data_IF_816683733396
#
_entry.id   IF_816683733396
#
_cell.length_a   1.000
_cell.length_b   1.000
_cell.length_c   1.000
_cell.angle_alpha   90.00
_cell.angle_beta   90.00
_cell.angle_gamma   90.00
#
_symmetry.space_group_name_H-M   'P 1'
#
loop_
_entity.id
_entity.type
_entity.pdbx_description
1 polymer ?
#
# COMPACT_ATOMS: atom_id res chain seq x y z
N UNK A 1 6.03 -8.50 -24.37
CA UNK A 1 6.63 -9.02 -23.17
C UNK A 1 5.60 -7.82 -21.90
N UNK A 2 4.96 -8.73 -21.36
CA UNK A 2 4.38 -7.75 -20.35
C UNK A 2 5.56 -7.19 -19.50
N UNK A 3 5.12 -5.73 -19.53
CA UNK A 3 5.95 -5.19 -18.04
C UNK A 3 5.45 -5.33 -16.86
N UNK A 4 4.75 -6.70 -16.58
CA UNK A 4 5.09 -7.51 -15.71
C UNK A 4 4.56 -6.51 -14.34
N UNK A 5 3.78 -7.73 -13.57
CA UNK A 5 3.74 -7.51 -12.55
C UNK A 5 4.88 -7.51 -11.79
N UNK A 6 5.11 -6.26 -10.28
CA UNK A 6 6.44 -6.60 -9.90
C UNK A 6 6.05 -5.75 -8.04
N UNK A 7 6.19 -6.60 -7.18
CA UNK A 7 6.83 -6.13 -6.12
C UNK A 7 7.80 -4.83 -5.63
N UNK A 8 7.78 -3.58 -5.62
CA UNK A 8 9.41 -3.05 -4.84
C UNK A 8 8.73 -2.69 -3.81
N UNK A 9 9.91 -3.17 -2.77
CA UNK A 9 10.01 -2.95 -1.57
C UNK A 9 11.56 -2.48 -1.08
N UNK A 10 10.85 -1.91 0.33
CA UNK A 10 11.87 -1.06 1.22
C UNK A 10 11.95 -1.59 2.84
N UNK A 11 12.84 -1.21 3.41
CA UNK A 11 12.95 -2.00 4.41
C UNK A 11 11.89 -0.82 5.76
N UNK A 12 11.52 -0.87 6.46
CA UNK A 12 11.14 -0.20 7.46
C UNK A 12 10.24 -0.45 8.80
N UNK A 13 10.48 -0.07 9.97
CA UNK A 13 10.26 -0.45 11.61
C UNK A 13 10.56 -1.85 11.32
N UNK A 14 12.16 -2.47 11.04
CA UNK A 14 12.22 -4.14 10.89
C UNK A 14 11.62 -5.02 10.43
N UNK A 15 10.83 -4.18 9.54
CA UNK A 15 10.21 -5.33 8.48
C UNK A 15 10.44 -4.72 7.21
N UNK A 16 9.38 -5.14 6.07
CA UNK A 16 9.34 -4.68 4.54
C UNK A 16 7.88 -3.79 4.38
N UNK A 17 8.13 -3.16 3.90
CA UNK A 17 6.51 -2.34 2.83
C UNK A 17 7.17 -2.94 1.37
N UNK A 18 6.05 -3.01 0.45
CA UNK A 18 6.17 -3.39 -0.14
C UNK A 18 4.77 -2.64 -1.26
N UNK A 19 5.33 -2.15 -2.35
CA UNK A 19 4.25 -1.56 -3.67
C UNK A 19 4.65 -1.76 -5.03
N UNK A 20 3.02 -2.50 -4.82
CA UNK A 20 2.52 -3.00 -6.78
C UNK A 20 1.43 -2.07 -7.14
N UNK A 21 1.13 -2.32 -8.67
CA UNK A 21 -0.01 -1.94 -8.93
C UNK A 21 -0.89 -2.89 -8.70
N UNK A 22 -2.06 -2.77 -9.24
CA UNK A 22 -3.08 -3.98 -8.78
C UNK A 22 -2.77 -4.94 -9.25
N UNK A 23 -3.05 -6.22 -8.30
CA UNK A 23 -2.76 -7.24 -8.87
C UNK A 23 -4.00 -8.31 -9.24
N UNK A 24 -4.13 -8.74 -10.18
CA UNK A 24 -4.44 -9.80 -10.82
C UNK A 24 -4.24 -11.10 -10.36
N UNK A 25 -5.59 -11.70 -10.97
CA UNK A 25 -5.19 -13.64 -11.18
C UNK A 25 -3.75 -13.81 -11.35
N UNK A 26 -3.62 -13.46 -12.38
CA UNK A 26 -2.00 -14.01 -12.76
C UNK A 26 -0.88 -13.61 -11.88
N UNK A 27 -1.41 -12.19 -11.26
CA UNK A 27 -0.21 -12.02 -10.45
C UNK A 27 -0.29 -12.69 -8.71
N UNK A 28 -1.22 -13.48 -8.78
CA UNK A 28 -1.58 -13.83 -7.59
C UNK A 28 0.07 -15.13 -7.02
N UNK A 29 0.47 -15.99 -7.65
CA UNK A 29 1.28 -16.44 -7.73
C UNK A 29 2.80 -15.80 -7.21
N UNK A 30 2.80 -14.36 -7.81
CA UNK A 30 4.17 -13.55 -7.68
C UNK A 30 3.76 -12.91 -5.83
N UNK A 31 2.96 -12.54 -5.73
CA UNK A 31 2.07 -11.62 -4.09
C UNK A 31 2.31 -12.72 -3.39
N UNK A 32 2.17 -14.13 -3.24
CA UNK A 32 1.69 -14.97 -1.91
C UNK A 32 3.73 -15.59 -2.29
N UNK A 33 4.41 -15.37 -3.22
CA UNK A 33 6.17 -15.85 -3.17
C UNK A 33 6.65 -14.81 -2.23
N UNK A 34 6.29 -13.46 -2.36
CA UNK A 34 6.51 -12.28 -1.72
C UNK A 34 6.27 -12.36 0.41
N UNK A 35 5.34 -13.12 0.39
CA UNK A 35 4.51 -13.59 1.39
C UNK A 35 4.12 -12.16 2.51
N UNK A 36 3.27 -11.33 1.91
CA UNK A 36 2.79 -10.70 2.96
C UNK A 36 2.10 -10.97 4.39
N UNK A 37 2.14 -10.10 5.01
CA UNK A 37 1.36 -10.35 6.30
C UNK A 37 0.28 -9.52 5.99
N UNK A 38 0.10 -8.68 5.73
CA UNK A 38 -0.91 -7.71 5.62
C UNK A 38 -1.41 -6.99 3.88
N UNK A 39 -2.03 -7.06 3.20
CA UNK A 39 -2.15 -6.36 2.08
C UNK A 39 -3.52 -5.34 2.16
N UNK A 40 -2.96 -4.04 2.03
CA UNK A 40 -3.98 -2.82 1.62
C UNK A 40 -4.12 -2.43 0.62
N UNK A 41 -5.55 -2.51 0.27
CA UNK A 41 -5.96 -2.11 -0.98
C UNK A 41 -6.90 -0.59 -1.24
N UNK A 42 -6.36 0.12 -1.57
CA UNK A 42 -6.44 1.95 -1.95
C UNK A 42 -7.65 1.95 -3.11
N UNK A 43 -7.41 1.00 -3.96
CA UNK A 43 -8.58 1.34 -5.22
C UNK A 43 -9.79 1.17 -4.58
N UNK A 44 -10.37 2.08 -5.23
CA UNK A 44 -12.35 1.84 -5.16
C UNK A 44 -12.81 0.37 -5.76
N UNK A 45 -13.51 0.09 -5.39
CA UNK A 45 -14.24 -1.63 -5.41
C UNK A 45 -14.76 -1.40 -6.98
N UNK A 46 -15.49 0.03 -7.77
CA UNK A 46 -15.80 0.15 -9.06
C UNK A 46 -14.00 -0.28 -9.81
N UNK A 47 -12.92 0.54 -9.45
CA UNK A 47 -11.90 0.72 -10.77
C UNK A 47 -11.60 -1.39 -10.22
N UNK A 48 -12.05 -1.53 -9.44
CA UNK A 48 -11.47 -3.00 -9.31
C UNK A 48 -12.29 -4.25 -10.40
N UNK A 49 -13.13 -4.01 -10.09
CA UNK A 49 -14.13 -4.75 -10.57
C UNK A 49 -14.13 -4.13 -12.48
N UNK A 50 -13.95 -3.16 -12.68
CA UNK A 50 -13.52 -2.88 -14.48
C UNK A 50 -12.30 -3.51 -14.49
N UNK A 51 -11.23 -3.85 -13.90
CA UNK A 51 -10.45 -4.20 -13.99
C UNK A 51 -9.88 -5.54 -13.70
N UNK A 52 -11.24 -6.23 -13.52
CA UNK A 52 -11.08 -7.87 -13.50
C UNK A 52 -10.45 -8.16 -12.20
N UNK A 53 -10.14 -7.48 -11.25
CA UNK A 53 -9.78 -7.46 -9.88
C UNK A 53 -10.84 -7.84 -8.77
N UNK A 54 -11.85 -8.04 -9.19
CA UNK A 54 -13.28 -7.86 -7.76
C UNK A 54 -13.23 -8.91 -6.76
N UNK A 55 -12.48 -9.59 -6.90
CA UNK A 55 -12.38 -11.08 -6.03
C UNK A 55 -10.93 -11.09 -5.72
N UNK A 56 -10.29 -9.67 -5.51
CA UNK A 56 -8.89 -9.36 -5.08
C UNK A 56 -8.57 -9.75 -3.46
N UNK A 57 -9.82 -9.51 -2.59
CA UNK A 57 -9.78 -9.20 -0.93
C UNK A 57 -9.83 -10.76 -0.77
N UNK A 58 -10.99 -11.39 -1.32
CA UNK A 58 -11.15 -12.79 -0.86
C UNK A 58 -9.85 -13.69 -1.63
N UNK A 59 -8.66 -13.56 -2.21
CA UNK A 59 -7.83 -14.19 -2.96
C UNK A 59 -6.96 -13.99 -1.76
N UNK A 60 -6.68 -12.37 -1.50
CA UNK A 60 -5.93 -12.68 0.02
C UNK A 60 -6.45 -13.17 0.88
N UNK A 61 -7.32 -13.23 1.52
CA UNK A 61 -8.00 -13.75 2.95
C UNK A 61 -7.51 -15.20 2.41
N UNK A 62 -8.25 -16.15 1.39
CA UNK A 62 -8.15 -17.57 1.48
C UNK A 62 -6.74 -18.02 1.16
N UNK A 63 -5.43 -17.17 1.23
CA UNK A 63 -4.18 -16.83 1.08
C UNK A 63 -3.42 -17.16 2.38
N UNK A 64 -4.83 -16.63 3.75
CA UNK A 64 -3.85 -16.75 4.91
C UNK A 64 -3.42 -15.08 5.02
N UNK A 65 -4.15 -13.90 4.34
CA UNK A 65 -2.62 -12.67 4.55
C UNK A 65 -4.40 -12.07 4.84
N UNK A 66 -4.52 -11.41 5.99
CA UNK A 66 -4.68 -10.41 6.78
C UNK A 66 -5.27 -9.15 5.09
N UNK A 67 -6.61 -8.82 5.39
CA UNK A 67 -6.68 -7.55 4.18
C UNK A 67 -7.84 -6.70 4.69
N UNK A 68 -6.77 -5.35 4.12
CA UNK A 68 -8.22 -3.97 4.48
C UNK A 68 -8.22 -3.42 3.58
N UNK A 69 -9.36 -2.74 2.93
CA UNK A 69 -9.92 -2.42 2.19
C UNK A 69 -9.62 -1.08 2.14
N UNK A 70 -9.14 0.20 2.17
CA UNK A 70 -9.43 1.72 2.36
C UNK A 70 -9.18 2.42 0.99
N UNK A 71 -10.97 2.45 0.59
CA UNK A 71 -10.99 2.68 -0.58
C UNK A 71 -10.60 4.38 -1.14
N UNK A 72 -9.96 4.95 -1.46
CA UNK A 72 -9.27 5.78 -1.78
C UNK A 72 -9.93 6.66 -3.71
N UNK A 73 -9.84 8.00 -3.84
CA UNK A 73 -10.16 8.18 -4.80
C UNK A 73 -9.14 8.28 -5.55
N UNK A 74 -9.16 7.93 -7.10
CA UNK A 74 -7.75 7.99 -7.75
C UNK A 74 -7.44 9.91 -7.84
N UNK A 75 -5.61 9.93 -7.25
CA UNK A 75 -5.19 11.03 -7.32
C UNK A 75 -5.48 11.56 -5.85
N UNK A 76 -6.69 11.11 -5.26
CA UNK A 76 -7.23 12.07 -4.10
C UNK A 76 -6.40 11.00 -2.36
N UNK A 77 -6.72 12.20 -1.65
CA UNK A 77 -6.03 11.80 -0.17
C UNK A 77 -7.16 11.10 0.31
N UNK A 78 -7.20 10.40 1.81
CA UNK A 78 -8.20 9.60 1.92
C UNK A 78 -9.07 10.09 2.87
N UNK A 79 -10.76 10.18 2.05
CA UNK A 79 -11.83 10.77 2.73
C UNK A 79 -11.79 10.59 4.25
N UNK A 80 -13.15 10.87 4.93
CA UNK A 80 -12.98 10.83 6.38
C UNK A 80 -13.51 9.83 6.81
N UNK A 81 -13.94 8.70 6.58
CA UNK A 81 -14.33 7.65 6.92
C UNK A 81 -12.94 6.31 6.78
N UNK A 82 -12.11 7.07 5.76
CA UNK A 82 -10.93 6.02 5.53
C UNK A 82 -9.63 6.71 7.34
N UNK A 83 -9.72 8.40 7.40
CA UNK A 83 -9.17 9.06 7.90
C UNK A 83 -9.78 8.02 9.03
N UNK A 84 -11.16 7.90 9.88
CA UNK A 84 -11.81 7.53 11.01
C UNK A 84 -10.54 5.98 11.03
N UNK A 85 -10.94 5.23 10.22
CA UNK A 85 -10.07 3.68 10.45
C UNK A 85 -8.91 3.81 10.44
N UNK A 86 -7.81 4.74 9.60
CA UNK A 86 -6.54 4.36 9.88
C UNK A 86 -5.90 4.34 10.53
N UNK A 87 -5.93 4.93 12.24
CA UNK A 87 -5.26 4.74 13.16
C UNK A 87 -5.14 3.00 13.51
N UNK A 88 -6.44 2.51 13.52
CA UNK A 88 -5.88 1.28 13.72
C UNK A 88 -5.85 0.24 12.66
N UNK A 89 -5.34 0.48 11.60
CA UNK A 89 -4.45 0.04 10.22
C UNK A 89 -3.28 0.25 10.44
N UNK A 90 -3.08 1.66 10.94
CA UNK A 90 -1.15 2.02 11.11
C UNK A 90 -0.97 1.13 11.98
N UNK A 91 -1.50 1.06 13.35
CA UNK A 91 -1.33 0.26 14.96
C UNK A 91 -0.86 -0.99 14.33
N UNK A 92 -1.86 -2.12 13.27
CA UNK A 92 -1.68 -3.06 13.25
C UNK A 92 -0.65 -3.28 11.91
N UNK A 93 -0.08 -2.49 11.22
CA UNK A 93 0.73 -2.34 10.52
C UNK A 93 2.02 -2.16 10.89
N UNK A 94 2.32 -1.10 11.90
CA UNK A 94 3.55 -1.49 12.03
C UNK A 94 4.12 -1.99 13.25
N UNK A 95 2.78 -2.60 13.75
CA UNK A 95 3.05 -4.15 14.74
C UNK A 95 4.08 -4.88 13.79
N UNK A 96 2.79 -5.42 12.85
CA UNK A 96 3.72 -6.36 11.87
C UNK A 96 5.38 -6.33 11.72
N UNK A 97 5.09 -5.32 11.55
CA UNK A 97 6.81 -4.21 10.80
C UNK A 97 7.57 -4.25 11.51
N UNK A 98 7.29 -3.92 13.20
CA UNK A 98 7.82 -4.37 13.74
C UNK A 98 8.30 -5.75 14.61
N UNK A 99 8.03 -6.81 13.66
CA UNK A 99 8.25 -8.33 14.16
C UNK A 99 8.78 -8.64 12.95
N UNK A 100 9.63 -8.02 12.42
CA UNK A 100 10.27 -8.50 11.37
C UNK A 100 9.47 -8.47 9.64
N UNK A 101 7.76 -8.10 9.91
CA UNK A 101 6.87 -8.82 8.87
C UNK A 101 6.61 -8.13 7.51
N UNK A 102 5.62 -8.45 6.61
CA UNK A 102 5.73 -7.63 5.43
C UNK A 102 4.41 -7.08 5.41
N UNK A 103 4.76 -5.78 4.77
CA UNK A 103 3.28 -4.93 4.60
C UNK A 103 3.04 -4.48 3.11
N UNK A 104 1.80 -4.92 2.53
CA UNK A 104 1.93 -5.11 0.83
C UNK A 104 0.95 -3.52 0.23
N UNK A 105 1.20 -2.48 -0.27
CA UNK A 105 0.04 -1.58 -0.22
C UNK A 105 0.09 -1.50 -2.30
N UNK A 106 -1.01 -1.18 -2.70
CA UNK A 106 -1.14 -1.62 -3.40
C UNK A 106 -2.50 -0.42 -4.28
N UNK A 107 -2.64 0.32 -5.59
CA UNK A 107 -3.36 0.97 -6.02
C UNK A 107 -4.25 0.47 -7.79
N UNK A 108 -4.00 1.23 -8.49
CA UNK A 108 -4.39 1.04 -9.78
C UNK A 108 -2.73 0.53 -10.08
N UNK A 109 -1.90 1.84 -10.29
CA UNK A 109 -0.76 1.86 -10.75
C UNK A 109 0.25 1.81 -9.77
N UNK A 110 0.44 1.65 -8.70
CA UNK A 110 1.32 1.43 -7.61
C UNK A 110 1.74 2.76 -7.53
N UNK A 111 1.36 3.93 -7.58
CA UNK A 111 1.87 4.81 -7.71
C UNK A 111 1.56 6.19 -6.44
N UNK A 112 0.39 6.56 -6.98
CA UNK A 112 0.15 7.67 -5.97
C UNK A 112 -0.87 7.73 -4.50
N UNK A 113 -1.78 6.68 -4.64
CA UNK A 113 -2.52 6.05 -2.89
C UNK A 113 -1.52 5.44 -2.23
N UNK A 114 -0.96 4.11 -3.24
CA UNK A 114 -0.62 3.15 -2.34
C UNK A 114 0.93 3.93 -1.80
N UNK A 115 1.62 4.69 -2.42
CA UNK A 115 2.51 6.14 -2.14
C UNK A 115 2.42 6.10 -1.00
N UNK A 116 1.28 7.14 -1.01
CA UNK A 116 0.66 8.01 -0.11
C UNK A 116 0.45 7.19 1.06
N UNK A 117 0.03 6.19 1.29
CA UNK A 117 -0.05 5.28 2.48
C UNK A 117 1.31 4.51 3.12
N UNK A 118 2.21 4.24 2.29
CA UNK A 118 3.52 3.91 2.40
C UNK A 118 4.22 4.51 3.24
N UNK A 119 4.41 5.87 2.93
CA UNK A 119 4.92 7.45 3.46
C UNK A 119 4.27 7.44 4.55
N UNK A 120 3.07 7.59 4.73
CA UNK A 120 2.57 7.93 5.94
C UNK A 120 2.72 7.22 7.48
N UNK A 121 2.71 5.59 6.86
CA UNK A 121 3.14 4.93 7.82
C UNK A 121 4.65 4.97 8.02
N UNK A 122 5.76 5.00 7.25
CA UNK A 122 6.80 5.78 7.32
C UNK A 122 7.25 6.62 8.27
N UNK A 123 6.39 7.72 8.02
CA UNK A 123 6.23 9.33 8.70
C UNK A 123 6.18 8.46 10.53
N UNK A 124 4.93 7.87 10.64
CA UNK A 124 4.01 7.53 11.85
C UNK A 124 5.42 6.38 12.59
N UNK A 125 6.42 5.97 11.88
CA UNK A 125 7.62 5.08 12.46
C UNK A 125 8.78 5.80 12.84
N UNK A 126 8.26 7.13 12.26
CA UNK A 126 9.62 8.36 13.31
C UNK A 126 10.04 8.35 12.18
N UNK A 127 10.11 8.60 10.68
CA UNK A 127 10.91 9.15 10.18
C UNK A 127 11.09 10.29 9.37
N UNK A 128 11.28 11.30 9.58
CA UNK A 128 11.23 12.72 8.52
C UNK A 128 10.76 12.39 6.86
N UNK A 129 9.18 13.70 7.17
CA UNK A 129 8.81 13.02 5.77
C UNK A 129 9.55 13.21 4.79
N UNK A 130 10.61 14.41 4.80
CA UNK A 130 11.04 14.71 3.55
C UNK A 130 12.41 13.85 3.14
N UNK A 131 12.69 12.76 4.23
CA UNK A 131 13.84 11.94 3.73
C UNK A 131 13.08 10.75 3.65
N UNK A 132 11.80 10.38 4.28
CA UNK A 132 10.78 8.81 3.91
C UNK A 132 10.76 9.17 2.16
N UNK A 133 9.69 10.29 2.08
CA UNK A 133 9.62 10.32 0.75
C UNK A 133 10.93 10.07 -0.31
N UNK A 134 11.89 10.62 -0.18
CA UNK A 134 13.07 10.54 -0.38
C UNK A 134 13.78 8.89 -1.06
N UNK A 135 13.65 8.43 0.17
CA UNK A 135 13.94 6.73 0.03
C UNK A 135 12.60 6.32 -0.16
N UNK A 136 11.48 6.57 -0.17
CA UNK A 136 10.27 5.81 -1.12
C UNK A 136 10.74 5.86 -2.50
N UNK A 137 10.96 7.28 -3.16
CA UNK A 137 10.32 7.37 -4.33
C UNK A 137 12.70 6.66 -5.38
N UNK A 138 13.43 6.26 -4.33
CA UNK A 138 14.42 5.65 -4.87
C UNK A 138 13.91 4.36 -5.22
N UNK A 139 13.00 3.61 -4.15
CA UNK A 139 12.11 2.30 -4.65
C UNK A 139 11.05 2.52 -5.60
N UNK A 140 10.42 3.29 -5.38
CA UNK A 140 9.55 3.28 -6.60
C UNK A 140 9.09 4.90 -6.50
N UNK A 141 9.71 5.80 -8.12
CA UNK A 141 9.93 6.81 -8.30
C UNK A 141 8.89 7.73 -8.76
N UNK A 142 7.53 6.89 -8.84
CA UNK A 142 6.35 7.65 -8.93
C UNK A 142 5.51 7.86 -7.67
N UNK A 143 5.87 7.44 -6.59
CA UNK A 143 5.21 7.34 -5.42
C UNK A 143 4.82 8.44 -4.61
N UNK A 144 3.36 8.59 -4.63
CA UNK A 144 2.98 10.11 -3.95
C UNK A 144 2.86 11.45 -5.22
N UNK A 145 1.46 11.31 -5.47
CA UNK A 145 1.16 12.13 -7.30
C UNK A 145 0.91 13.42 -7.14
N UNK A 146 0.15 13.53 -5.60
CA UNK A 146 -0.13 15.20 -5.85
C UNK A 146 -0.05 15.28 -4.53
N UNK A 147 -0.16 17.31 -4.01
CA UNK A 147 0.32 17.88 -3.29
C UNK A 147 -0.63 17.35 -1.62
N UNK A 148 -1.50 17.25 -2.24
CA UNK A 148 -2.98 16.88 -1.04
C UNK A 148 -2.58 15.38 -0.55
N UNK A 149 -1.89 14.30 -1.42
CA UNK A 149 -1.32 13.19 -1.13
C UNK A 149 0.21 13.32 -0.19
N UNK A 150 0.48 14.17 -0.46
CA UNK A 150 1.77 14.76 0.29
C UNK A 150 1.91 14.83 1.74
N UNK A 151 0.65 16.06 1.22
CA UNK A 151 0.38 17.14 2.88
C UNK A 151 -0.33 15.79 3.95
N UNK A 152 -1.47 14.90 3.15
CA UNK A 152 -1.70 13.90 4.54
C UNK A 152 -0.66 12.80 4.76
N UNK A 153 0.01 12.24 4.04
CA UNK A 153 1.41 11.52 4.18
C UNK A 153 2.09 12.12 5.17
N UNK A 154 2.19 13.42 5.14
CA UNK A 154 3.44 14.14 5.73
C UNK A 154 2.92 13.98 7.17
N UNK A 155 2.08 13.50 7.58
CA UNK A 155 1.37 13.52 9.03
C UNK A 155 0.57 14.93 9.61
N UNK A 156 0.03 14.98 11.28
CA UNK A 156 -0.25 16.21 11.47
C UNK A 156 0.62 17.53 11.55
#
# INVERSE_FOLDING_TARGET
MSDGFAIHQLRAGGGWLGICPLPRAEDMGTLKDWAPDLGLSMTEMDEMVQLGAGGLGAALEDAGITWHHLPIRDFGAPPVEIQAVWPAVSAQARGILANGGKVLAHCRGGCGRSGMVLLRLMVELGEDPAEALKRLRKTRPCAVETEGQRAWASGP
#
